data_IF_090638782550
#
_entry.id   IF_090638782550
#
_cell.length_a   1.000
_cell.length_b   1.000
_cell.length_c   1.000
_cell.angle_alpha   90.00
_cell.angle_beta   90.00
_cell.angle_gamma   90.00
#
_symmetry.space_group_name_H-M   'P 1'
#
loop_
_entity.id
_entity.type
_entity.pdbx_description
1 polymer ?
#
# COMPACT_ATOMS: atom_id res chain seq x y z
N UNK A 1 -1.16 10.61 -26.84
CA UNK A 1 -1.88 9.91 -26.50
C UNK A 1 -3.47 10.16 -26.19
N UNK A 2 -4.28 9.05 -26.75
CA UNK A 2 -5.71 8.64 -26.65
C UNK A 2 -6.01 8.11 -25.62
N UNK A 3 -7.95 8.21 -25.00
CA UNK A 3 -7.91 7.67 -24.32
C UNK A 3 -8.17 5.81 -24.44
N UNK A 4 -8.18 5.07 -23.30
CA UNK A 4 -8.52 3.27 -23.43
C UNK A 4 -9.53 3.26 -23.98
N UNK A 5 -9.60 1.62 -24.87
CA UNK A 5 -10.65 1.67 -25.06
C UNK A 5 -11.92 1.43 -23.70
N UNK A 6 -13.46 1.34 -24.34
CA UNK A 6 -14.56 1.71 -23.09
C UNK A 6 -14.41 0.21 -22.76
N UNK A 7 -15.04 0.80 -21.13
CA UNK A 7 -15.27 -0.24 -20.50
C UNK A 7 -15.84 -0.61 -20.02
N UNK A 8 -17.55 0.34 -20.14
CA UNK A 8 -19.11 0.72 -19.90
C UNK A 8 -19.60 0.35 -21.47
N UNK A 9 -20.22 -0.50 -22.32
CA UNK A 9 -20.85 -0.15 -23.00
C UNK A 9 -21.85 0.21 -23.27
N UNK A 10 -22.84 0.72 -22.31
CA UNK A 10 -24.46 0.68 -21.74
C UNK A 10 -24.73 2.16 -22.44
N UNK A 11 -26.40 2.41 -22.66
CA UNK A 11 -26.01 3.87 -23.27
C UNK A 11 -26.65 4.86 -22.15
N UNK A 12 -26.74 4.04 -21.05
CA UNK A 12 -26.70 5.22 -19.81
C UNK A 12 -25.94 4.58 -18.69
N UNK A 13 -24.99 5.81 -17.99
CA UNK A 13 -24.81 6.06 -16.45
C UNK A 13 -25.85 5.05 -15.70
N UNK A 14 -24.88 4.34 -14.82
CA UNK A 14 -25.01 2.78 -13.90
C UNK A 14 -24.92 3.69 -12.29
N UNK A 15 -26.09 3.24 -11.33
CA UNK A 15 -25.89 3.72 -10.13
C UNK A 15 -24.81 2.36 -9.36
N UNK A 16 -23.82 2.93 -9.80
CA UNK A 16 -22.83 1.81 -8.91
C UNK A 16 -21.39 2.08 -8.67
N UNK A 17 -21.71 3.55 -7.69
CA UNK A 17 -20.90 3.84 -6.85
C UNK A 17 -20.64 3.39 -5.65
N UNK A 18 -19.35 3.15 -5.12
CA UNK A 18 -19.04 2.41 -3.41
C UNK A 18 -18.78 3.72 -2.46
N UNK A 19 -19.64 3.54 -1.61
CA UNK A 19 -18.65 4.77 -0.47
C UNK A 19 -18.61 4.09 0.75
N UNK A 20 -17.30 4.40 1.12
CA UNK A 20 -16.28 4.22 2.40
C UNK A 20 -16.23 5.41 3.67
N UNK A 21 -17.36 5.25 4.69
CA UNK A 21 -16.99 6.51 5.22
C UNK A 21 -16.19 6.24 6.03
N UNK A 22 -15.41 7.70 6.64
CA UNK A 22 -14.06 8.11 7.33
C UNK A 22 -13.82 7.64 8.30
N UNK A 23 -14.80 7.60 9.02
CA UNK A 23 -15.06 6.47 10.30
C UNK A 23 -15.08 5.06 10.29
N UNK A 24 -15.37 4.46 9.71
CA UNK A 24 -15.29 2.94 9.71
C UNK A 24 -13.58 2.06 9.89
N UNK A 25 -13.94 1.17 10.65
CA UNK A 25 -12.86 0.66 11.65
C UNK A 25 -11.74 0.25 10.45
N UNK A 26 -10.45 0.19 10.90
CA UNK A 26 -9.57 -0.69 9.79
C UNK A 26 -9.85 -1.87 9.66
N UNK A 27 -9.25 -2.55 8.27
CA UNK A 27 -9.52 -3.98 8.40
C UNK A 27 -8.06 -4.79 8.87
N UNK A 28 -7.41 -4.34 9.11
CA UNK A 28 -6.05 -4.85 9.86
C UNK A 28 -5.50 -3.78 10.72
N UNK A 29 -5.09 -4.05 11.43
CA UNK A 29 -4.09 -3.54 13.04
C UNK A 29 -3.09 -4.23 13.68
N UNK A 30 -1.76 -3.79 13.28
CA UNK A 30 -0.48 -4.43 13.94
C UNK A 30 -0.71 -4.39 15.46
N UNK A 31 0.44 -4.78 15.86
CA UNK A 31 0.84 -5.06 17.64
C UNK A 31 1.55 -3.81 17.62
N UNK A 32 2.24 -2.85 16.51
CA UNK A 32 3.16 -1.74 17.00
C UNK A 32 2.03 -1.13 17.07
N UNK A 33 0.83 -0.84 16.37
CA UNK A 33 -0.64 0.36 16.48
C UNK A 33 -0.13 0.91 15.39
N UNK A 34 0.08 0.27 14.11
CA UNK A 34 -0.31 0.63 12.75
C UNK A 34 -1.20 0.02 12.59
N UNK A 35 -2.38 0.89 11.38
CA UNK A 35 -3.70 0.50 10.87
C UNK A 35 -3.43 0.85 9.11
N UNK A 36 -4.29 -0.32 8.93
CA UNK A 36 -4.96 -0.55 7.40
C UNK A 36 -6.21 -0.29 7.14
N UNK A 37 -6.73 0.48 6.21
CA UNK A 37 -8.10 0.83 5.72
C UNK A 37 -7.83 0.41 4.66
N UNK A 38 -8.88 -0.68 4.00
CA UNK A 38 -9.13 -0.78 2.43
C UNK A 38 -10.16 -0.09 1.88
N UNK A 39 -9.30 1.13 1.29
CA UNK A 39 -10.22 1.91 0.30
C UNK A 39 -11.25 1.70 -0.84
N UNK A 40 -9.95 1.10 -1.87
CA UNK A 40 -10.30 0.18 -2.63
C UNK A 40 -9.64 -1.23 -2.82
N UNK A 41 -9.93 -2.38 -3.08
CA UNK A 41 -9.44 -3.51 -2.91
C UNK A 41 -9.16 -3.94 -4.93
N UNK A 42 -8.24 -4.84 -5.20
CA UNK A 42 -8.48 -5.55 -6.75
C UNK A 42 -9.75 -5.72 -6.70
N UNK A 43 -10.23 -6.55 -5.88
CA UNK A 43 -11.48 -7.32 -6.40
C UNK A 43 -12.87 -5.86 -6.45
N UNK A 44 -12.58 -4.84 -5.68
CA UNK A 44 -13.34 -3.55 -5.92
C UNK A 44 -13.29 -3.19 -7.33
N UNK A 45 -12.41 -3.15 -7.73
CA UNK A 45 -11.55 -2.23 -8.90
C UNK A 45 -11.75 -3.30 -10.31
N UNK A 46 -12.01 -4.27 -10.05
CA UNK A 46 -12.04 -5.31 -11.38
C UNK A 46 -10.46 -5.36 -11.95
N UNK A 47 -9.72 -5.06 -10.62
CA UNK A 47 -8.18 -5.45 -11.16
C UNK A 47 -7.26 -3.96 -11.53
N UNK A 48 -7.98 -2.68 -11.87
CA UNK A 48 -7.41 -1.87 -11.62
C UNK A 48 -6.60 -0.90 -11.19
N UNK A 49 -6.56 -0.60 -10.20
CA UNK A 49 -6.12 -0.56 -8.66
C UNK A 49 -6.20 -1.17 -7.16
N UNK A 50 -5.29 -0.91 -6.71
CA UNK A 50 -5.56 -0.73 -4.74
C UNK A 50 -5.49 0.13 -4.35
N UNK A 51 -6.13 0.80 -3.10
CA UNK A 51 -6.01 2.12 -2.52
C UNK A 51 -6.27 1.70 -1.11
N UNK A 52 -5.50 1.58 -0.33
CA UNK A 52 -5.30 1.68 1.31
C UNK A 52 -4.91 2.93 1.99
N UNK A 53 -5.15 3.23 3.07
CA UNK A 53 -4.97 4.48 3.94
C UNK A 53 -4.17 3.38 5.14
N UNK A 54 -2.73 3.94 5.00
CA UNK A 54 -1.54 3.67 6.33
C UNK A 54 -1.82 4.42 7.19
N UNK A 55 -1.97 4.23 8.51
CA UNK A 55 -1.98 4.64 9.07
C UNK A 55 -0.64 4.17 10.44
N UNK A 56 0.06 5.14 10.30
CA UNK A 56 1.39 4.60 11.59
C UNK A 56 1.34 5.47 12.81
N UNK A 57 1.09 4.45 14.16
CA UNK A 57 1.28 4.81 15.05
C UNK A 57 2.83 5.23 15.66
N UNK A 58 2.78 5.79 16.93
CA UNK A 58 4.09 6.35 17.46
C UNK A 58 5.51 5.58 17.28
N UNK A 59 5.16 4.40 17.51
CA UNK A 59 6.54 3.31 17.47
C UNK A 59 7.37 3.67 15.94
N UNK A 60 8.56 3.97 16.14
CA UNK A 60 9.28 3.52 14.68
C UNK A 60 8.99 2.48 13.81
N UNK A 61 8.35 2.20 12.64
CA UNK A 61 8.00 1.12 11.74
C UNK A 61 8.56 1.48 10.46
N UNK A 62 8.04 0.44 9.24
CA UNK A 62 8.24 0.55 8.33
C UNK A 62 8.98 -0.51 7.37
N UNK A 63 8.88 -1.21 5.85
CA UNK A 63 9.73 -2.31 5.67
C UNK A 63 11.15 -1.87 5.14
N UNK A 64 11.58 -3.28 4.59
CA UNK A 64 12.92 -2.49 4.86
C UNK A 64 12.94 -2.53 2.81
N UNK A 65 14.29 -1.87 2.14
CA UNK A 65 14.16 -1.81 1.38
C UNK A 65 13.92 -2.75 0.01
N UNK A 66 13.35 -2.97 -0.71
CA UNK A 66 12.31 -4.02 -1.34
C UNK A 66 12.06 -3.29 -2.97
N UNK A 67 11.52 -4.51 -3.87
CA UNK A 67 11.18 -3.99 -5.11
C UNK A 67 9.51 -4.97 -5.75
N UNK A 68 9.11 -4.27 -6.48
CA UNK A 68 8.16 -5.42 -6.84
C UNK A 68 7.91 -4.93 -8.52
N UNK A 69 7.65 -6.84 -9.43
CA UNK A 69 7.64 -6.75 -10.39
C UNK A 69 6.91 -6.66 -11.10
N UNK A 70 5.76 -6.82 -10.83
CA UNK A 70 3.97 -6.57 -11.11
C UNK A 70 3.45 -5.56 -11.29
N UNK A 71 3.77 -4.59 -9.89
CA UNK A 71 2.83 -3.80 -9.43
C UNK A 71 3.90 -2.12 -9.66
N UNK A 72 3.18 -1.40 -10.12
CA UNK A 72 3.81 0.16 -9.39
C UNK A 72 3.25 0.49 -7.76
N UNK A 73 3.93 1.36 -7.02
CA UNK A 73 3.14 1.50 -5.89
C UNK A 73 3.45 3.21 -5.80
N UNK A 74 2.58 3.82 -5.27
CA UNK A 74 2.54 5.23 -5.57
C UNK A 74 1.91 5.49 -3.55
N UNK A 75 2.77 6.83 -3.31
CA UNK A 75 2.82 7.49 -2.22
C UNK A 75 1.67 8.59 -2.14
N UNK A 76 0.81 8.90 -1.40
CA UNK A 76 0.51 10.50 -1.05
C UNK A 76 0.34 10.26 0.59
N UNK A 77 1.02 11.79 1.10
CA UNK A 77 0.76 12.12 2.46
C UNK A 77 -0.23 13.05 3.07
N UNK A 78 -0.87 12.53 3.62
CA UNK A 78 -2.39 12.76 4.30
C UNK A 78 -1.78 13.96 5.83
N UNK A 79 -1.13 13.27 6.45
CA UNK A 79 -0.60 13.58 7.90
C UNK A 79 0.73 13.34 8.39
N UNK A 80 1.44 13.98 8.86
CA UNK A 80 2.63 14.11 9.68
C UNK A 80 3.96 13.77 8.81
N UNK A 81 4.57 12.87 9.30
CA UNK A 81 5.93 12.88 8.44
C UNK A 81 6.08 11.32 8.12
N UNK A 82 6.59 11.18 6.86
CA UNK A 82 6.45 9.79 6.07
C UNK A 82 8.19 9.86 5.47
N UNK A 83 9.23 9.25 6.15
CA UNK A 83 10.43 9.07 5.31
C UNK A 83 10.38 8.19 4.15
N UNK A 84 10.40 8.16 2.72
CA UNK A 84 10.56 7.17 2.07
C UNK A 84 12.08 7.15 1.44
N UNK A 85 12.26 5.96 1.03
CA UNK A 85 13.88 5.59 0.48
C UNK A 85 13.21 5.27 -1.14
N UNK A 86 13.87 6.39 -2.19
CA UNK A 86 13.53 6.58 -3.59
C UNK A 86 14.97 5.44 -4.22
N UNK A 87 15.27 4.29 -3.30
CA UNK A 87 16.33 3.78 -3.58
C UNK A 87 17.99 4.13 -3.86
N UNK A 88 17.59 5.54 -3.67
CA UNK A 88 18.97 6.35 -3.40
C UNK A 88 19.63 6.98 -2.02
N UNK A 89 18.39 7.51 -2.02
CA UNK A 89 18.36 8.54 -0.65
C UNK A 89 17.23 8.50 0.40
N UNK A 90 17.01 8.55 1.50
CA UNK A 90 15.91 8.70 2.12
C UNK A 90 15.13 10.22 1.80
N UNK A 91 13.83 10.41 1.73
CA UNK A 91 13.17 11.82 1.28
C UNK A 91 12.24 11.98 2.32
N UNK A 92 12.40 13.12 3.81
CA UNK A 92 11.61 13.52 4.35
C UNK A 92 10.00 13.93 3.73
N UNK A 93 9.19 13.19 4.10
CA UNK A 93 7.86 13.87 3.24
C UNK A 93 6.92 14.68 3.88
N UNK A 94 6.27 15.44 3.62
CA UNK A 94 5.10 16.44 4.16
C UNK A 94 4.04 16.30 3.58
N UNK A 95 2.72 16.71 4.34
CA UNK A 95 1.25 16.02 3.74
C UNK A 95 1.40 16.95 2.45
N UNK A 96 0.81 16.30 1.43
CA UNK A 96 0.75 16.61 0.02
C UNK A 96 1.72 16.41 -1.10
N UNK A 97 3.09 15.71 -0.26
CA UNK A 97 3.81 15.21 -1.25
C UNK A 97 3.42 14.04 -1.92
N UNK A 98 3.52 13.30 -2.93
CA UNK A 98 3.59 12.12 -3.71
C UNK A 98 4.85 11.58 -4.23
N UNK A 99 4.65 10.42 -4.06
CA UNK A 99 6.34 9.95 -4.80
C UNK A 99 5.58 8.23 -5.70
N UNK A 100 5.79 8.25 -6.77
CA UNK A 100 5.48 7.09 -7.22
C UNK A 100 7.18 6.23 -7.97
N UNK A 101 6.98 4.93 -7.20
CA UNK A 101 7.72 4.14 -7.53
C UNK A 101 7.47 3.36 -8.61
N UNK A 102 7.95 2.91 -10.21
CA UNK A 102 7.06 1.99 -10.74
C UNK A 102 7.83 0.72 -10.49
N UNK A 103 6.80 -0.32 -11.48
CA UNK A 103 7.76 -1.71 -10.93
C UNK A 103 9.29 -2.00 -11.31
N UNK A 104 9.93 -3.00 -10.49
CA UNK A 104 11.36 -2.73 -10.48
C UNK A 104 11.66 -2.00 -9.96
N UNK A 105 11.28 -0.65 -9.01
CA UNK A 105 11.52 0.37 -8.41
C UNK A 105 12.00 0.15 -7.04
N UNK A 106 13.08 0.76 -6.59
CA UNK A 106 13.44 0.21 -5.22
C UNK A 106 12.98 1.08 -4.19
N UNK A 107 12.29 1.01 -3.53
CA UNK A 107 11.58 1.97 -2.25
C UNK A 107 11.58 1.35 -0.82
N UNK A 108 11.59 2.05 0.24
CA UNK A 108 10.64 1.60 1.61
C UNK A 108 10.29 2.83 2.15
N UNK A 109 9.77 2.54 2.87
CA UNK A 109 9.27 3.91 4.03
C UNK A 109 9.28 3.65 5.57
N UNK A 110 9.47 4.58 6.36
CA UNK A 110 9.32 4.59 7.27
C UNK A 110 8.27 5.71 8.19
N UNK A 111 8.11 5.66 9.41
CA UNK A 111 7.55 6.58 10.44
C UNK A 111 8.86 6.40 11.39
N UNK A 112 9.56 7.23 11.62
CA UNK A 112 10.94 8.20 12.62
C UNK A 112 10.41 8.53 13.42
N UNK A 113 9.62 9.41 13.21
CA UNK A 113 8.69 11.22 13.68
C UNK A 113 8.87 10.27 15.54
N UNK A 114 8.57 9.92 15.35
CA UNK A 114 7.92 9.54 16.98
C UNK A 114 6.23 9.81 17.26
N UNK A 115 5.78 10.62 15.74
CA UNK A 115 4.62 10.57 16.11
C UNK A 115 3.77 10.13 15.28
N UNK A 116 2.28 10.67 14.88
CA UNK A 116 1.65 9.74 14.00
C UNK A 116 1.87 10.20 12.77
N UNK A 117 1.98 9.47 11.66
CA UNK A 117 1.14 9.86 10.23
C UNK A 117 0.68 9.35 9.17
N UNK A 118 -0.02 9.39 8.68
CA UNK A 118 -1.04 8.80 7.94
C UNK A 118 -0.61 9.04 6.11
N UNK A 119 -0.71 8.46 5.62
CA UNK A 119 -0.68 8.20 4.15
C UNK A 119 -1.59 7.43 3.63
N UNK A 120 -1.54 7.59 1.61
CA UNK A 120 -2.60 6.71 1.10
C UNK A 120 -1.28 5.88 0.47
N UNK A 121 -1.57 4.55 0.66
CA UNK A 121 -0.68 3.45 -0.58
C UNK A 121 -1.56 3.26 -1.72
N UNK A 122 -1.00 3.04 -3.32
CA UNK A 122 -1.34 3.07 -4.18
C UNK A 122 -1.01 2.10 -5.24
N UNK A 123 -1.78 0.77 -5.45
CA UNK A 123 -1.02 0.05 -6.50
C UNK A 123 -1.78 -0.28 -7.45
N UNK A 124 -1.15 -0.24 -8.67
CA UNK A 124 -1.22 -0.16 -10.03
C UNK A 124 -0.44 -1.08 -11.06
N UNK A 125 -1.49 -2.39 -11.37
CA UNK A 125 -2.36 -2.60 -11.55
C UNK A 125 -3.11 -3.15 -10.70
N UNK A 126 -4.43 -3.42 -10.09
CA UNK A 126 -4.98 -3.89 -8.63
C UNK A 126 -4.23 -5.33 -8.23
N UNK A 127 -3.47 -5.33 -7.04
CA UNK A 127 -3.06 -6.38 -6.82
C UNK A 127 -3.53 -6.96 -5.60
N UNK A 128 -4.07 -8.42 -5.52
CA UNK A 128 -4.82 -8.99 -3.49
C UNK A 128 -3.76 -8.50 -2.33
N UNK A 129 -3.48 -7.42 -1.87
CA UNK A 129 -2.34 -6.75 -1.50
C UNK A 129 -3.16 -7.40 0.15
N UNK A 130 -4.64 -7.38 0.39
CA UNK A 130 -5.14 -7.96 1.23
C UNK A 130 -4.19 -8.73 2.28
N UNK A 131 -4.14 -9.95 1.46
CA UNK A 131 -3.25 -11.05 2.06
C UNK A 131 -2.36 -11.08 2.66
N UNK A 132 -1.17 -10.10 2.21
CA UNK A 132 -0.10 -9.54 2.40
C UNK A 132 -0.26 -8.85 4.12
N UNK A 133 -1.00 -7.96 3.99
CA UNK A 133 -1.04 -7.06 4.88
C UNK A 133 -1.95 -7.30 6.43
N UNK A 134 -2.59 -8.77 6.07
CA UNK A 134 -3.14 -9.95 7.09
C UNK A 134 -1.67 -10.63 7.68
N UNK A 135 -1.18 -11.06 6.49
CA UNK A 135 -0.33 -11.97 6.66
C UNK A 135 0.97 -11.57 7.86
N UNK A 136 1.19 -10.10 7.69
CA UNK A 136 2.15 -9.28 8.17
C UNK A 136 1.38 -9.50 9.55
N UNK A 137 0.35 -8.95 9.64
CA UNK A 137 -0.66 -8.84 11.46
C UNK A 137 -0.74 -10.49 11.49
N UNK A 138 -0.48 -10.58 11.35
CA UNK A 138 -0.95 -12.42 12.14
C UNK A 138 0.77 -12.81 12.48
N UNK A 139 1.43 -12.07 11.93
CA UNK A 139 3.09 -12.90 11.65
C UNK A 139 3.77 -13.76 11.59
N UNK A 140 4.94 -13.51 11.21
CA UNK A 140 5.41 -14.93 10.25
C UNK A 140 6.81 -15.62 11.03
N UNK A 141 6.22 -14.94 12.48
CA UNK A 141 7.59 -15.35 13.65
C UNK A 141 7.40 -17.20 13.64
N UNK A 142 6.00 -17.75 13.37
CA UNK A 142 6.14 -18.82 13.76
C UNK A 142 6.24 -20.10 12.18
N UNK A 143 6.79 -19.03 11.43
CA UNK A 143 7.32 -19.37 9.89
C UNK A 143 8.89 -20.10 9.68
N UNK A 144 9.72 -20.92 8.91
CA UNK A 144 10.56 -20.87 8.69
C UNK A 144 11.27 -19.99 8.16
N UNK A 145 12.20 -19.77 7.68
CA UNK A 145 12.88 -19.29 6.63
C UNK A 145 12.48 -19.16 5.36
N UNK A 146 12.84 -20.62 4.64
CA UNK A 146 12.03 -21.17 3.71
C UNK A 146 10.39 -20.36 3.35
N UNK A 147 9.72 -20.34 4.30
CA UNK A 147 8.11 -20.23 4.02
C UNK A 147 7.57 -18.79 4.40
N UNK A 148 9.00 -17.71 5.51
CA UNK A 148 8.95 -16.37 4.99
C UNK A 148 9.28 -16.02 3.62
N UNK A 149 10.15 -16.73 3.04
CA UNK A 149 11.00 -16.18 1.65
C UNK A 149 9.24 -16.47 0.74
N UNK A 150 9.16 -17.64 0.71
CA UNK A 150 8.08 -17.62 0.05
C UNK A 150 6.35 -16.99 -0.24
N UNK A 151 6.22 -16.55 1.32
CA UNK A 151 5.39 -15.60 1.69
C UNK A 151 5.77 -14.02 0.98
N UNK A 152 6.78 -14.09 1.05
CA UNK A 152 6.84 -12.47 0.44
C UNK A 152 7.01 -12.28 -1.04
N UNK A 153 7.23 -13.78 -1.85
CA UNK A 153 7.62 -13.54 -3.37
C UNK A 153 6.55 -13.99 -3.75
N UNK A 154 5.00 -14.70 -3.25
CA UNK A 154 4.18 -15.05 -3.76
C UNK A 154 2.90 -13.64 -3.33
N UNK A 155 3.88 -12.72 -2.72
CA UNK A 155 3.01 -11.05 -2.44
C UNK A 155 3.97 -10.42 -3.62
N UNK A 156 4.82 -10.38 -4.37
CA UNK A 156 5.63 -9.99 -5.54
C UNK A 156 6.29 -8.74 -4.46
N UNK A 157 6.96 -9.21 -3.19
CA UNK A 157 7.77 -8.55 -2.62
C UNK A 157 9.54 -9.31 -2.73
N UNK A 158 10.42 -7.99 -3.20
CA UNK A 158 11.76 -8.99 -3.32
C UNK A 158 12.64 -8.01 -2.89
N UNK A 159 12.92 -8.50 -1.47
CA UNK A 159 14.13 -7.88 -0.66
C UNK A 159 15.72 -7.24 -1.67
N UNK A 160 16.56 -6.79 -1.11
CA UNK A 160 17.52 -6.52 -1.66
C UNK A 160 18.59 -7.30 -0.73
#
# INVERSE_FOLDING_TARGET
>A
MSYPPARYEGEHGEVSATYRPADHEPEVTYPSGNTVHYLATSASTDGLFGMYRWEFGPKPSGPSAHFHRSISESFYILSGTVRIYNGERWIDTVPGDFVHVPAGGIHAFRNESGEPASMLLHFSPGAPREGYFEGLAAGLGGLSDEERAEFYLRHDNHWL
#
